data_IF_310519845320
#
_entry.id   IF_310519845320
#
_cell.length_a   1.000
_cell.length_b   1.000
_cell.length_c   1.000
_cell.angle_alpha   90.00
_cell.angle_beta   90.00
_cell.angle_gamma   90.00
#
_symmetry.space_group_name_H-M   'P 1'
#
loop_
_entity.id
_entity.type
_entity.pdbx_description
1 polymer ?
#
# COMPACT_ATOMS: atom_id res chain seq x y z
N UNK A 1 1.34 -7.41 19.92
CA UNK A 1 1.35 -6.80 18.85
C UNK A 1 2.69 -5.94 18.57
N UNK A 2 3.37 -5.82 17.37
CA UNK A 2 4.50 -4.76 17.50
C UNK A 2 3.60 -3.75 16.59
N UNK A 3 3.79 -2.70 17.31
CA UNK A 3 2.97 -1.43 16.79
C UNK A 3 3.60 0.28 17.90
N UNK A 4 3.15 1.39 17.23
CA UNK A 4 2.64 2.39 18.72
C UNK A 4 1.95 2.88 19.05
N UNK A 5 2.29 2.60 20.40
CA UNK A 5 0.72 2.30 21.62
C UNK A 5 0.01 3.65 21.32
N UNK A 6 0.61 4.45 20.96
CA UNK A 6 -0.36 5.70 20.90
C UNK A 6 -1.45 6.17 19.62
N UNK A 7 -1.17 4.92 18.02
CA UNK A 7 -2.05 4.95 17.30
C UNK A 7 -2.97 4.56 17.75
N UNK A 8 -3.91 4.74 16.83
CA UNK A 8 -5.24 4.37 16.83
C UNK A 8 -5.68 2.95 16.45
N UNK A 9 -4.36 2.41 15.28
CA UNK A 9 -4.21 0.82 14.65
C UNK A 9 -4.56 0.31 15.50
N UNK A 10 -3.45 0.46 16.66
CA UNK A 10 -3.24 -0.29 17.67
C UNK A 10 -4.41 -0.38 18.45
N UNK A 11 -4.92 0.71 18.65
CA UNK A 11 -6.31 0.95 19.93
C UNK A 11 -7.47 -0.27 19.21
N UNK A 12 -7.59 0.24 18.06
CA UNK A 12 -8.77 -0.65 17.53
C UNK A 12 -8.46 -1.80 17.64
N UNK A 13 -7.20 -2.22 16.71
CA UNK A 13 -6.89 -3.66 16.87
C UNK A 13 -7.17 -4.41 18.20
N UNK A 14 -6.39 -3.78 19.75
CA UNK A 14 -7.07 -4.09 20.61
C UNK A 14 -8.42 -4.35 21.40
N UNK A 15 -9.27 -3.49 20.95
CA UNK A 15 -10.86 -3.25 21.02
C UNK A 15 -11.59 -4.55 20.18
N UNK A 16 -10.64 -4.87 19.10
CA UNK A 16 -11.01 -5.81 18.53
C UNK A 16 -11.21 -7.19 18.77
N UNK A 17 -9.82 -7.46 19.65
CA UNK A 17 -9.29 -8.28 20.04
C UNK A 17 -10.06 -8.88 22.12
N UNK A 18 -10.17 -7.91 22.56
CA UNK A 18 -11.13 -8.15 23.77
C UNK A 18 -12.68 -8.19 23.56
N UNK A 19 -13.38 -7.61 22.10
CA UNK A 19 -14.88 -8.26 21.54
C UNK A 19 -14.75 -9.44 21.64
N UNK A 20 -13.84 -10.27 20.65
CA UNK A 20 -13.75 -11.54 20.80
C UNK A 20 -13.41 -12.41 21.82
N UNK A 21 -13.48 -11.75 23.43
CA UNK A 21 -13.15 -12.52 23.96
C UNK A 21 -12.05 -12.67 24.80
N UNK A 22 -10.59 -12.51 23.66
CA UNK A 22 -9.37 -12.59 24.50
C UNK A 22 -8.48 -11.84 25.17
N UNK A 23 -7.38 -12.44 25.83
CA UNK A 23 -6.92 -11.80 26.87
C UNK A 23 -6.43 -9.89 25.99
N UNK A 24 -5.82 -8.86 26.56
CA UNK A 24 -5.50 -8.12 25.93
C UNK A 24 -4.39 -8.49 25.05
N UNK A 25 -4.12 -7.90 24.04
CA UNK A 25 -2.47 -8.57 23.25
C UNK A 25 -1.60 -7.34 23.78
N UNK A 26 -0.72 -7.97 24.01
CA UNK A 26 0.57 -7.33 24.61
C UNK A 26 0.99 -6.50 23.71
N UNK A 27 1.39 -5.24 23.53
CA UNK A 27 1.86 -3.97 22.54
C UNK A 27 3.61 -4.40 23.02
N UNK A 28 4.39 -4.61 21.65
CA UNK A 28 6.14 -4.45 21.71
C UNK A 28 6.05 -2.85 20.74
N UNK A 29 6.56 -1.64 21.27
CA UNK A 29 6.71 -0.40 20.70
C UNK A 29 7.92 -0.87 19.65
N UNK A 30 7.55 -0.04 18.54
CA UNK A 30 8.36 0.38 17.58
C UNK A 30 10.05 1.23 18.05
N UNK A 31 9.71 1.79 18.63
CA UNK A 31 11.00 2.17 19.55
C UNK A 31 11.49 1.29 20.41
N UNK A 32 10.93 -0.03 20.99
CA UNK A 32 11.78 -0.99 21.78
C UNK A 32 12.56 -1.80 20.24
N UNK A 33 11.76 -2.05 19.15
CA UNK A 33 12.45 -3.13 18.41
C UNK A 33 13.54 -2.20 17.73
N UNK A 34 13.57 -0.79 17.23
CA UNK A 34 14.30 -0.50 16.92
C UNK A 34 15.82 -0.04 18.03
N UNK A 35 15.35 0.02 19.16
CA UNK A 35 16.36 0.22 20.29
C UNK A 35 17.22 -1.56 20.40
N UNK A 36 16.63 -2.37 19.46
CA UNK A 36 17.21 -4.11 19.87
C UNK A 36 16.38 -5.02 20.98
N UNK A 37 15.34 -4.39 21.22
CA UNK A 37 14.72 -4.96 22.44
C UNK A 37 13.23 -5.73 22.17
N UNK A 38 13.40 -6.13 20.99
CA UNK A 38 11.98 -6.86 20.26
C UNK A 38 12.07 -8.22 21.42
N UNK A 39 10.77 -8.67 22.01
CA UNK A 39 11.14 -10.15 22.89
C UNK A 39 9.37 -10.89 22.72
N UNK A 40 9.68 -11.95 22.59
CA UNK A 40 8.28 -12.95 22.53
C UNK A 40 8.21 -14.27 23.53
N UNK A 41 6.69 -14.65 23.46
CA UNK A 41 6.83 -15.45 24.44
C UNK A 41 6.61 -16.74 23.52
N UNK A 42 6.60 -18.42 24.16
CA UNK A 42 6.21 -19.25 23.55
C UNK A 42 4.76 -19.10 23.08
N UNK A 43 4.39 -19.49 22.02
CA UNK A 43 3.27 -19.63 21.26
C UNK A 43 2.38 -18.55 21.08
N UNK A 44 3.56 -17.38 21.27
CA UNK A 44 2.45 -16.14 20.50
C UNK A 44 2.32 -16.00 19.67
N UNK A 45 1.15 -15.25 19.28
CA UNK A 45 0.95 -14.92 17.53
C UNK A 45 0.87 -13.13 17.93
N UNK A 46 2.05 -13.23 16.69
CA UNK A 46 3.06 -11.72 16.40
C UNK A 46 1.99 -11.19 15.37
N UNK A 47 1.59 -10.38 15.64
CA UNK A 47 0.85 -9.12 14.86
C UNK A 47 2.25 -8.37 14.36
N UNK A 48 2.44 -7.65 13.34
CA UNK A 48 3.54 -6.49 13.46
C UNK A 48 2.49 -5.67 12.41
N UNK A 49 2.26 -4.11 12.72
CA UNK A 49 1.33 -3.09 12.18
C UNK A 49 2.78 -2.20 11.80
N UNK A 50 2.09 -0.57 11.09
CA UNK A 50 2.85 0.12 10.36
C UNK A 50 3.63 1.20 11.46
N UNK A 51 5.08 1.38 11.15
CA UNK A 51 5.58 2.17 12.03
C UNK A 51 5.52 3.19 12.01
N UNK A 52 4.55 4.40 11.12
CA UNK A 52 4.28 5.24 10.75
C UNK A 52 3.23 6.23 12.05
N UNK A 53 2.79 7.85 11.40
CA UNK A 53 2.41 8.50 12.60
C UNK A 53 3.12 8.57 13.68
N UNK A 54 4.26 8.41 13.84
CA UNK A 54 5.60 8.85 15.09
C UNK A 54 6.36 9.14 14.93
N UNK A 55 6.75 10.44 15.33
CA UNK A 55 7.85 11.56 14.87
C UNK A 55 9.00 11.09 15.04
N UNK A 56 9.16 10.07 16.02
CA UNK A 56 10.76 9.83 16.78
C UNK A 56 11.36 7.99 16.23
N UNK A 57 10.32 7.53 15.40
CA UNK A 57 10.52 6.01 15.06
C UNK A 57 10.81 6.91 13.47
N UNK A 58 9.99 7.40 12.76
CA UNK A 58 9.99 7.87 11.47
C UNK A 58 11.25 8.47 11.64
N UNK A 59 11.87 9.52 12.42
CA UNK A 59 13.70 9.68 12.49
C UNK A 59 14.29 8.69 12.33
N UNK A 60 13.92 7.39 12.97
CA UNK A 60 15.33 6.82 13.30
C UNK A 60 15.64 5.60 11.97
N UNK A 61 13.97 5.96 11.34
CA UNK A 61 14.01 5.12 9.89
C UNK A 61 14.65 5.61 8.78
N UNK A 62 14.42 7.12 8.92
CA UNK A 62 14.39 7.65 7.92
C UNK A 62 15.52 8.37 7.98
N UNK A 63 15.81 8.99 8.81
CA UNK A 63 17.03 9.65 9.26
C UNK A 63 16.33 11.32 8.77
N UNK A 64 15.05 12.20 8.88
CA UNK A 64 15.41 13.08 8.97
C UNK A 64 14.38 13.57 9.83
N UNK A 65 14.60 15.23 9.99
CA UNK A 65 13.67 15.51 11.53
C UNK A 65 12.67 16.33 10.95
N UNK A 66 12.02 15.84 9.69
CA UNK A 66 10.56 16.76 9.72
C UNK A 66 9.88 15.65 8.61
N UNK A 67 8.83 15.46 9.46
CA UNK A 67 8.19 13.84 9.08
C UNK A 67 7.01 14.53 7.37
N UNK A 68 7.04 15.30 6.92
CA UNK A 68 6.29 15.99 5.86
C UNK A 68 7.68 15.63 4.52
N UNK A 69 9.13 15.10 4.75
CA UNK A 69 9.87 15.30 4.02
C UNK A 69 9.59 13.68 3.36
N UNK A 70 9.58 14.37 1.50
CA UNK A 70 9.85 12.82 0.99
C UNK A 70 10.71 12.28 0.70
N UNK A 71 11.96 12.40 0.44
CA UNK A 71 13.33 12.10 0.84
C UNK A 71 13.07 10.69 1.53
N UNK A 72 14.27 9.94 1.34
CA UNK A 72 14.94 8.95 2.57
C UNK A 72 14.28 8.16 2.42
N UNK A 73 13.28 7.70 1.72
CA UNK A 73 12.48 6.44 1.42
C UNK A 73 13.18 5.23 1.32
N UNK A 74 14.21 5.02 0.43
CA UNK A 74 15.44 4.59 0.63
C UNK A 74 16.04 3.85 2.06
N UNK A 75 16.37 5.13 2.64
CA UNK A 75 17.22 4.64 3.67
C UNK A 75 16.09 4.29 4.62
N UNK A 76 14.82 4.38 4.96
CA UNK A 76 13.48 3.95 5.65
C UNK A 76 13.30 2.38 5.20
N UNK A 77 12.97 2.22 3.94
CA UNK A 77 12.83 0.97 3.64
C UNK A 77 14.30 0.11 4.08
N UNK A 78 15.38 -0.02 4.03
CA UNK A 78 16.37 -0.62 4.92
C UNK A 78 16.47 -0.69 6.36
N UNK A 79 16.34 0.54 6.86
CA UNK A 79 15.79 -0.01 8.22
C UNK A 79 14.83 -0.47 8.40
N UNK A 80 13.65 -0.47 8.20
CA UNK A 80 12.45 -0.93 8.59
C UNK A 80 12.98 -2.66 7.99
N UNK A 81 12.95 -3.05 6.93
CA UNK A 81 13.83 -4.53 6.31
C UNK A 81 14.30 -4.89 8.25
N UNK A 82 15.41 -3.84 8.03
CA UNK A 82 16.29 -4.51 9.55
C UNK A 82 15.48 -5.01 10.65
N UNK A 83 14.30 -4.00 10.80
CA UNK A 83 14.04 -4.21 12.05
C UNK A 83 12.74 -5.16 11.77
N UNK A 84 12.53 -5.57 11.12
CA UNK A 84 11.17 -6.86 10.63
C UNK A 84 11.88 -8.15 10.65
N UNK A 85 13.19 -8.11 10.50
CA UNK A 85 14.11 -9.20 10.25
C UNK A 85 14.41 -9.18 11.60
N UNK A 86 14.67 -8.60 12.67
CA UNK A 86 14.70 -8.77 14.10
C UNK A 86 13.30 -9.08 14.53
N UNK A 87 12.31 -8.83 14.37
CA UNK A 87 10.74 -9.36 14.83
C UNK A 87 10.75 -10.81 14.78
N UNK A 88 10.96 -11.15 13.26
CA UNK A 88 11.13 -12.32 12.90
C UNK A 88 11.82 -13.50 13.40
N UNK A 89 13.22 -12.78 13.50
CA UNK A 89 14.42 -13.40 14.68
C UNK A 89 13.73 -14.15 15.56
N UNK A 90 13.71 -12.92 16.68
CA UNK A 90 13.25 -12.95 17.82
C UNK A 90 11.66 -13.49 18.06
N UNK A 91 11.12 -13.37 17.45
CA UNK A 91 9.73 -14.36 17.64
C UNK A 91 9.70 -15.85 17.14
N UNK A 92 10.95 -16.22 16.23
CA UNK A 92 10.92 -17.65 15.98
C UNK A 92 11.88 -18.24 16.70
N UNK A 93 12.98 -17.22 17.72
CA UNK A 93 13.66 -17.64 19.03
C UNK A 93 12.50 -18.08 19.70
N UNK A 94 11.76 -17.63 20.43
CA UNK A 94 10.81 -17.86 20.80
C UNK A 94 9.82 -18.89 21.03
N UNK A 95 9.68 -19.31 19.62
CA UNK A 95 8.97 -20.45 19.32
C UNK A 95 7.37 -19.71 19.13
N UNK A 96 7.17 -18.30 18.80
CA UNK A 96 5.98 -17.31 18.57
C UNK A 96 5.82 -17.15 16.75
N UNK A 97 4.72 -17.32 16.54
CA UNK A 97 4.40 -17.45 15.07
C UNK A 97 3.85 -16.05 14.84
N UNK A 98 4.84 -15.31 13.63
CA UNK A 98 4.40 -13.62 12.64
C UNK A 98 3.67 -13.85 12.00
N UNK A 99 2.45 -13.31 11.93
CA UNK A 99 1.17 -13.05 10.92
C UNK A 99 1.84 -11.94 9.48
N UNK A 100 2.84 -11.77 9.61
CA UNK A 100 3.22 -11.06 8.37
C UNK A 100 4.73 -11.81 8.31
N UNK A 101 4.95 -12.65 6.91
CA UNK A 101 6.50 -12.52 6.98
C UNK A 101 7.57 -11.45 6.49
N UNK A 102 8.64 -11.31 6.88
CA UNK A 102 9.79 -10.45 6.13
C UNK A 102 9.60 -10.92 4.84
N UNK A 103 9.80 -11.23 4.20
CA UNK A 103 9.86 -11.83 2.53
C UNK A 103 8.55 -10.93 1.93
N UNK A 104 7.60 -11.14 2.46
CA UNK A 104 6.47 -10.26 1.81
C UNK A 104 6.17 -8.95 2.29
N UNK A 105 6.83 -8.39 3.29
CA UNK A 105 7.18 -6.99 3.81
C UNK A 105 8.15 -6.52 2.53
N UNK A 106 9.08 -7.39 2.58
CA UNK A 106 10.33 -6.35 1.09
C UNK A 106 9.29 -6.14 0.17
N UNK A 107 8.63 -7.18 -0.13
CA UNK A 107 7.72 -6.82 -1.63
C UNK A 107 6.45 -5.61 -1.37
N UNK A 108 5.80 -5.89 -0.33
CA UNK A 108 5.38 -4.99 0.01
C UNK A 108 5.61 -3.74 -0.15
N UNK A 109 6.66 -3.27 0.50
CA UNK A 109 7.40 -2.18 0.36
C UNK A 109 8.06 -1.60 -0.63
N UNK A 110 7.88 -2.37 -1.83
CA UNK A 110 8.50 -1.61 -2.82
C UNK A 110 8.19 -2.33 -3.86
N UNK A 111 7.90 -1.03 -4.30
CA UNK A 111 6.46 -1.25 -5.28
C UNK A 111 6.87 -2.10 -6.47
N UNK A 112 7.93 -1.45 -7.35
CA UNK A 112 8.83 -2.29 -8.13
C UNK A 112 8.54 -4.23 -8.09
N UNK A 113 9.32 -4.75 -6.82
CA UNK A 113 9.19 -5.61 -6.92
C UNK A 113 7.30 -6.62 -6.28
N UNK A 114 6.31 -5.63 -5.60
CA UNK A 114 5.21 -6.21 -5.78
C UNK A 114 4.83 -6.20 -7.49
N UNK A 115 5.13 -5.12 -7.94
CA UNK A 115 4.70 -5.17 -9.21
C UNK A 115 4.98 -6.38 -10.04
N UNK A 116 6.16 -6.63 -10.17
CA UNK A 116 6.81 -7.86 -10.74
C UNK A 116 6.40 -9.37 -10.44
N UNK A 117 5.72 -9.25 -8.99
CA UNK A 117 5.68 -10.36 -8.44
C UNK A 117 3.99 -10.60 -8.86
N UNK A 118 3.23 -9.62 -8.95
CA UNK A 118 1.56 -9.18 -9.66
C UNK A 118 1.84 -9.86 -10.53
N UNK A 119 2.53 -9.11 -11.66
CA UNK A 119 2.73 -9.41 -13.27
C UNK A 119 2.78 -10.92 -13.26
N UNK A 120 3.98 -11.26 -12.96
CA UNK A 120 4.26 -12.89 -12.78
C UNK A 120 3.25 -14.06 -12.19
N UNK A 121 2.30 -13.44 -11.79
CA UNK A 121 1.25 -14.32 -11.18
C UNK A 121 -0.17 -14.11 -12.14
N UNK A 122 0.67 -13.63 -13.47
CA UNK A 122 -0.93 -13.06 -14.02
C UNK A 122 -1.82 -11.78 -13.31
N UNK A 123 -2.00 -11.17 -12.25
CA UNK A 123 -2.85 -10.49 -12.14
C UNK A 123 -2.50 -9.30 -12.71
N UNK A 124 -3.30 -8.28 -13.45
CA UNK A 124 -3.34 -7.39 -14.07
C UNK A 124 -2.99 -6.20 -13.73
N UNK A 125 -1.73 -5.70 -14.03
CA UNK A 125 -0.98 -4.09 -13.35
C UNK A 125 -0.84 -3.53 -14.50
N UNK A 126 -0.78 -2.01 -13.86
CA UNK A 126 -0.08 -1.38 -15.20
C UNK A 126 1.03 -1.46 -16.27
N UNK A 127 1.65 -1.35 -17.30
CA UNK A 127 2.87 -1.26 -17.98
C UNK A 127 4.14 -0.81 -16.99
N UNK A 128 4.63 -1.35 -17.15
CA UNK A 128 5.93 -0.73 -15.93
C UNK A 128 7.56 -0.97 -16.91
N UNK A 129 7.98 -0.43 -16.84
CA UNK A 129 9.43 -0.56 -17.11
C UNK A 129 10.71 -0.86 -16.13
N UNK A 130 10.07 -0.51 -15.14
CA UNK A 130 10.60 -0.36 -13.76
C UNK A 130 10.59 -1.55 -12.61
N UNK A 131 10.10 -2.50 -13.69
CA UNK A 131 9.13 -3.52 -12.57
C UNK A 131 10.03 -4.59 -12.28
N UNK A 132 10.01 -5.25 -11.28
CA UNK A 132 10.80 -6.25 -10.51
C UNK A 132 12.52 -5.96 -10.68
N UNK A 133 13.24 -6.79 -10.25
CA UNK A 133 15.08 -6.49 -9.50
C UNK A 133 15.65 -6.43 -11.08
N UNK A 134 14.90 -6.46 -12.12
CA UNK A 134 16.17 -6.47 -13.65
C UNK A 134 15.21 -5.36 -14.15
N UNK A 135 14.24 -4.59 -13.62
CA UNK A 135 13.24 -3.69 -14.00
C UNK A 135 14.75 -1.91 -14.05
N UNK A 136 14.64 -1.34 -15.61
CA UNK A 136 15.44 -0.22 -15.46
C UNK A 136 15.60 0.47 -14.25
N UNK A 137 16.91 1.06 -14.52
CA UNK A 137 16.92 1.72 -13.46
C UNK A 137 17.09 3.27 -13.84
N UNK A 138 16.40 4.05 -12.62
CA UNK A 138 16.19 5.75 -13.28
C UNK A 138 16.85 6.47 -11.99
N UNK A 139 17.85 7.09 -13.31
CA UNK A 139 18.87 7.74 -12.05
C UNK A 139 18.48 9.94 -12.34
N UNK A 140 17.74 9.57 -12.98
CA UNK A 140 16.87 11.25 -12.92
C UNK A 140 15.68 11.44 -13.86
N UNK A 141 15.17 12.49 -14.51
CA UNK A 141 14.68 12.99 -15.36
C UNK A 141 14.91 12.48 -16.86
N UNK A 142 15.82 12.55 -17.27
CA UNK A 142 16.57 12.04 -18.46
C UNK A 142 16.21 10.47 -18.53
N UNK A 143 16.72 10.10 -18.09
CA UNK A 143 15.65 8.03 -17.84
C UNK A 143 14.36 8.12 -18.06
N UNK A 144 13.50 8.64 -16.93
CA UNK A 144 12.56 8.77 -17.09
C UNK A 144 11.88 9.09 -18.51
N UNK A 145 12.29 10.07 -19.46
CA UNK A 145 12.06 10.33 -20.39
C UNK A 145 12.44 9.54 -21.80
N UNK A 146 13.20 9.03 -21.50
CA UNK A 146 14.07 8.01 -22.77
C UNK A 146 12.57 6.99 -22.14
N UNK A 147 12.90 6.34 -21.09
CA UNK A 147 11.84 5.14 -21.01
C UNK A 147 10.36 5.38 -21.29
N UNK A 148 9.80 6.83 -20.87
CA UNK A 148 8.48 6.74 -21.32
C UNK A 148 8.35 6.85 -22.56
N UNK A 149 9.60 7.56 -23.73
CA UNK A 149 9.40 7.67 -24.95
C UNK A 149 9.94 5.83 -25.66
N UNK A 150 10.46 5.30 -25.46
CA UNK A 150 10.92 3.51 -25.57
C UNK A 150 9.78 2.80 -25.31
N UNK A 151 8.80 3.18 -24.25
CA UNK A 151 7.42 2.05 -23.81
C UNK A 151 6.52 3.34 -24.34
N UNK A 152 6.53 4.14 -25.41
CA UNK A 152 4.99 4.71 -25.67
C UNK A 152 4.47 4.85 -24.24
N UNK A 153 4.69 5.47 -23.97
CA UNK A 153 4.07 5.85 -22.34
C UNK A 153 4.19 7.52 -22.04
N UNK A 154 2.94 8.14 -22.88
CA UNK A 154 2.94 9.61 -23.03
C UNK A 154 2.62 9.98 -21.67
N UNK A 155 2.24 9.40 -20.72
CA UNK A 155 1.35 8.98 -19.57
C UNK A 155 2.12 7.89 -18.76
N UNK A 156 2.23 8.93 -17.23
CA UNK A 156 2.77 7.91 -16.55
C UNK A 156 3.06 8.34 -15.05
N UNK A 157 2.81 7.79 -14.21
CA UNK A 157 3.00 7.71 -12.86
C UNK A 157 4.34 7.30 -12.56
N UNK A 158 5.01 8.56 -11.95
CA UNK A 158 6.35 8.48 -10.89
C UNK A 158 6.61 8.64 -9.97
N UNK A 159 6.79 7.37 -9.16
CA UNK A 159 6.67 7.19 -7.42
C UNK A 159 7.93 7.14 -7.31
N UNK A 160 8.21 6.97 -6.13
CA UNK A 160 8.99 6.61 -4.91
C UNK A 160 8.82 5.10 -4.85
N UNK A 161 9.80 4.34 -4.97
CA UNK A 161 9.51 2.67 -4.59
C UNK A 161 9.01 2.02 -3.25
N UNK A 162 9.43 3.00 -2.17
CA UNK A 162 9.07 2.62 -0.91
C UNK A 162 8.18 3.57 -0.22
N UNK A 163 7.79 4.84 -1.14
CA UNK A 163 6.81 5.73 -0.40
C UNK A 163 5.91 5.72 -0.10
N UNK A 164 4.79 5.71 0.66
CA UNK A 164 3.02 5.42 1.34
C UNK A 164 2.34 7.35 0.88
N UNK A 165 1.44 6.49 1.03
CA UNK A 165 0.26 7.79 1.09
C UNK A 165 0.04 8.81 0.06
N UNK A 166 0.59 8.12 -1.31
CA UNK A 166 0.94 8.85 -2.40
C UNK A 166 1.96 10.38 -2.38
N UNK A 167 2.91 10.32 -0.92
CA UNK A 167 4.12 10.56 -0.81
C UNK A 167 5.40 10.48 -2.16
N UNK A 168 5.53 12.05 -2.97
CA UNK A 168 6.65 11.75 -3.67
C UNK A 168 6.05 10.73 -5.39
N UNK A 169 4.88 11.14 -5.40
CA UNK A 169 4.00 10.17 -6.75
C UNK A 169 3.92 12.00 -7.40
N UNK A 170 4.47 11.50 -8.92
CA UNK A 170 3.78 12.72 -9.72
C UNK A 170 3.43 11.90 -10.85
N UNK A 171 2.08 12.63 -11.56
CA UNK A 171 1.39 12.06 -12.40
C UNK A 171 1.96 13.17 -13.94
N UNK A 172 2.61 11.87 -14.97
CA UNK A 172 3.88 13.05 -15.80
C UNK A 172 3.32 12.78 -17.11
N UNK A 173 3.07 13.69 -17.93
CA UNK A 173 2.65 13.63 -19.07
C UNK A 173 3.65 14.47 -20.23
N UNK A 174 3.68 13.77 -21.31
CA UNK A 174 4.79 14.44 -22.00
C UNK A 174 3.65 14.40 -23.47
N UNK A 175 4.11 15.43 -24.25
CA UNK A 175 3.96 15.25 -25.33
C UNK A 175 5.29 15.59 -26.04
N UNK A 176 5.08 16.35 -27.75
CA UNK A 176 6.35 16.73 -28.55
C UNK A 176 7.65 17.72 -27.68
N UNK A 177 8.13 17.93 -27.90
CA UNK A 177 9.27 18.44 -27.50
C UNK A 177 9.12 19.64 -26.41
N UNK A 178 10.06 19.64 -25.42
CA UNK A 178 10.09 20.51 -24.51
C UNK A 178 8.77 20.66 -23.59
N UNK A 179 7.34 19.49 -24.12
CA UNK A 179 5.96 19.53 -23.66
C UNK A 179 6.26 18.54 -22.25
N UNK A 180 5.67 18.86 -21.25
CA UNK A 180 5.82 18.42 -20.05
C UNK A 180 4.93 18.91 -19.21
N UNK A 181 3.84 17.91 -18.68
CA UNK A 181 3.00 18.06 -17.07
C UNK A 181 3.35 17.53 -16.58
N UNK A 182 3.78 18.04 -14.65
CA UNK A 182 3.64 16.98 -14.14
C UNK A 182 2.72 17.53 -12.95
N UNK A 183 2.10 16.61 -12.10
CA UNK A 183 0.66 16.61 -10.80
C UNK A 183 1.66 15.81 -9.60
N UNK A 184 1.53 16.66 -8.83
CA UNK A 184 2.02 16.46 -8.01
C UNK A 184 1.53 17.32 -6.48
N UNK A 185 2.05 16.53 -5.14
CA UNK A 185 1.64 17.11 -4.02
C UNK A 185 3.27 17.68 -3.35
N UNK A 186 4.38 17.38 -3.91
CA UNK A 186 5.85 17.29 -4.00
C UNK A 186 5.72 19.02 -4.13
N UNK A 187 6.41 19.46 -3.05
CA UNK A 187 7.23 21.07 -2.73
C UNK A 187 8.53 20.56 -2.90
N UNK A 188 9.06 21.71 -3.23
CA UNK A 188 10.43 22.15 -2.93
C UNK A 188 10.81 23.39 -2.55
N UNK A 189 11.53 23.64 -1.33
CA UNK A 189 11.78 24.65 -0.82
C UNK A 189 13.36 25.74 -1.48
N UNK A 190 13.62 26.82 -0.74
CA UNK A 190 14.39 27.46 -1.28
C UNK A 190 15.97 26.99 -0.67
N UNK A 191 16.15 25.91 0.12
CA UNK A 191 17.36 25.06 0.08
C UNK A 191 17.23 23.98 -0.59
N UNK A 192 16.31 23.58 -1.04
CA UNK A 192 16.41 22.48 -2.68
C UNK A 192 15.24 20.99 -1.78
N UNK A 193 15.04 21.29 -0.59
CA UNK A 193 14.57 20.29 0.32
C UNK A 193 13.25 19.80 -0.20
N UNK A 194 12.73 18.43 -0.16
CA UNK A 194 11.20 17.94 -0.46
C UNK A 194 10.16 17.87 0.05
N UNK A 195 9.00 18.39 0.30
CA UNK A 195 8.21 18.20 1.33
C UNK A 195 6.78 17.66 0.62
N UNK A 196 5.81 16.77 1.05
CA UNK A 196 4.24 16.28 0.70
C UNK A 196 3.38 17.61 1.68
N UNK A 197 3.13 18.91 0.54
CA UNK A 197 2.30 19.54 0.62
C UNK A 197 1.02 19.43 1.38
N UNK A 198 0.67 18.10 0.97
CA UNK A 198 -0.81 17.57 0.75
C UNK A 198 -1.71 18.74 -0.71
N UNK A 199 -0.47 19.61 -0.94
CA UNK A 199 -1.89 20.59 -1.87
C UNK A 199 -1.26 19.74 -3.31
N UNK A 200 -2.30 19.56 -4.55
CA UNK A 200 -1.79 19.29 -6.06
C UNK A 200 -1.30 20.23 -6.33
N UNK A 201 -0.46 20.39 -6.78
CA UNK A 201 0.86 21.51 -7.31
C UNK A 201 0.65 21.30 -9.00
N UNK A 202 0.50 21.82 -9.93
CA UNK A 202 0.86 21.39 -11.52
C UNK A 202 2.23 21.97 -11.72
N UNK A 203 3.58 21.47 -12.42
CA UNK A 203 4.60 22.25 -12.92
C UNK A 203 4.25 21.67 -14.56
N UNK A 204 4.78 22.54 -14.90
CA UNK A 204 4.92 22.80 -16.79
C UNK A 204 5.72 23.04 -17.33
N UNK A 205 7.02 22.92 -16.91
CA UNK A 205 8.60 23.12 -17.55
C UNK A 205 9.13 21.66 -16.99
N UNK A 206 10.51 21.21 -18.09
CA UNK A 206 11.46 20.50 -17.96
C UNK A 206 11.96 20.56 -16.71
N UNK A 207 12.33 22.17 -16.38
CA UNK A 207 13.04 22.22 -15.60
C UNK A 207 12.90 22.12 -13.98
N UNK A 208 11.86 22.51 -13.84
CA UNK A 208 10.96 21.99 -12.72
C UNK A 208 11.02 20.61 -12.29
N UNK A 209 9.92 19.93 -13.31
CA UNK A 209 9.92 18.42 -13.22
C UNK A 209 10.87 17.85 -12.91
N UNK A 210 12.30 18.41 -13.88
CA UNK A 210 13.36 17.15 -14.04
C UNK A 210 13.97 17.94 -12.62
N UNK A 211 14.18 19.19 -11.65
CA UNK A 211 14.30 19.06 -10.49
C UNK A 211 14.00 18.14 -9.11
N UNK A 212 12.54 17.91 -9.37
CA UNK A 212 11.81 17.25 -8.66
C UNK A 212 12.25 15.35 -8.71
N UNK A 213 12.21 15.15 -9.89
CA UNK A 213 12.09 13.89 -10.06
C UNK A 213 14.00 13.58 -9.89
N UNK A 214 15.06 14.25 -10.20
CA UNK A 214 16.23 14.02 -10.00
C UNK A 214 16.62 13.99 -8.58
N UNK A 215 15.74 15.06 -7.61
CA UNK A 215 15.88 14.97 -5.92
C UNK A 215 15.34 14.03 -5.51
N UNK A 216 14.52 13.51 -6.26
CA UNK A 216 13.72 11.69 -5.73
C UNK A 216 14.47 10.19 -6.10
N UNK A 217 15.24 10.45 -7.61
CA UNK A 217 15.88 9.62 -7.93
C UNK A 217 16.56 8.45 -6.96
N UNK A 218 17.68 9.45 -5.90
CA UNK A 218 18.41 8.41 -5.40
C UNK A 218 17.66 7.21 -4.28
N UNK A 219 16.31 7.79 -4.19
CA UNK A 219 15.51 6.78 -3.42
C UNK A 219 14.86 5.81 -4.24
N UNK A 220 15.40 5.48 -5.20
CA UNK A 220 14.86 4.76 -6.73
C UNK A 220 13.00 4.90 -6.68
N UNK A 221 12.83 4.86 -7.91
CA UNK A 221 11.60 5.56 -8.93
C UNK A 221 11.16 4.02 -9.31
N UNK A 222 9.95 4.37 -9.09
CA UNK A 222 8.93 3.00 -10.08
C UNK A 222 8.22 4.03 -11.03
N UNK A 223 8.30 3.50 -12.02
CA UNK A 223 7.23 4.19 -13.44
C UNK A 223 6.71 3.15 -14.15
N UNK A 224 4.93 3.83 -14.02
CA UNK A 224 4.19 3.13 -14.63
C UNK A 224 3.04 3.67 -15.32
N UNK A 225 2.53 3.08 -16.21
CA UNK A 225 1.31 3.17 -17.45
C UNK A 225 0.48 3.97 -16.33
N UNK A 226 0.45 5.30 -16.75
CA UNK A 226 -0.77 6.07 -16.45
C UNK A 226 -2.46 5.78 -17.02
N UNK A 227 -2.85 4.58 -16.06
CA UNK A 227 -4.53 4.39 -16.56
C UNK A 227 -5.58 5.00 -16.97
N UNK A 228 -5.94 5.47 -17.16
CA UNK A 228 -7.34 6.42 -17.77
C UNK A 228 -8.59 5.33 -16.92
N UNK A 229 -8.74 6.00 -15.61
CA UNK A 229 -9.66 5.35 -14.35
C UNK A 229 -11.44 5.52 -14.76
N UNK A 230 -12.14 4.90 -14.56
CA UNK A 230 -13.46 4.98 -14.85
C UNK A 230 -13.93 6.42 -13.31
N UNK A 231 -14.76 6.99 -13.83
CA UNK A 231 -15.16 7.86 -13.05
C UNK A 231 -16.95 7.54 -12.30
N UNK A 232 -16.84 8.14 -11.43
CA UNK A 232 -18.32 8.46 -10.24
C UNK A 232 -18.28 9.78 -10.34
N UNK A 233 -19.64 10.19 -10.73
CA UNK A 233 -20.39 11.92 -11.05
C UNK A 233 -19.05 12.73 -11.21
N UNK A 234 -18.58 12.03 -12.66
CA UNK A 234 -17.58 13.15 -12.60
C UNK A 234 -16.09 13.24 -12.13
N UNK A 235 -15.83 12.27 -10.67
CA UNK A 235 -14.88 12.28 -10.53
C UNK A 235 -14.09 10.78 -10.67
N UNK A 236 -12.56 10.64 -10.87
CA UNK A 236 -12.38 9.61 -11.04
C UNK A 236 -12.36 8.44 -9.64
N UNK A 237 -12.81 6.98 -10.21
CA UNK A 237 -12.64 6.34 -8.89
C UNK A 237 -11.38 5.57 -9.28
N UNK A 238 -10.98 5.12 -7.92
CA UNK A 238 -10.13 3.59 -7.59
C UNK A 238 -11.29 3.10 -6.38
N UNK A 239 -10.70 2.00 -6.07
CA UNK A 239 -11.66 0.89 -4.57
C UNK A 239 -10.33 0.85 -3.93
N UNK A 240 -10.09 0.80 -2.89
CA UNK A 240 -9.72 -0.37 -1.77
C UNK A 240 -10.38 -1.62 -1.32
N UNK A 241 -9.60 -2.35 -1.53
CA UNK A 241 -10.14 -3.62 -1.12
C UNK A 241 -9.43 -4.12 0.23
N UNK A 242 -9.77 -4.97 0.98
CA UNK A 242 -9.18 -5.28 2.42
C UNK A 242 -9.38 -6.63 1.90
N UNK A 243 -7.85 -7.76 2.09
CA UNK A 243 -8.49 -9.31 1.89
C UNK A 243 -7.75 -9.43 3.30
N UNK A 244 -8.74 -10.92 3.66
CA UNK A 244 -7.69 -10.76 5.30
C UNK A 244 -8.30 -12.59 4.81
N UNK A 245 -6.90 -13.15 5.36
CA UNK A 245 -6.83 -14.82 5.28
C UNK A 245 -7.07 -15.34 3.82
N UNK A 246 -6.73 -14.93 2.66
CA UNK A 246 -7.24 -14.85 1.58
C UNK A 246 -8.55 -14.62 0.61
N UNK A 247 -9.45 -13.84 1.97
CA UNK A 247 -10.75 -13.85 1.22
C UNK A 247 -10.76 -11.91 1.47
N UNK A 248 -11.20 -11.22 0.14
CA UNK A 248 -11.83 -10.16 0.21
C UNK A 248 -13.21 -9.72 1.25
N UNK A 249 -12.79 -9.27 2.19
CA UNK A 249 -14.11 -8.95 3.30
C UNK A 249 -14.52 -7.34 3.12
N UNK A 250 -13.68 -6.27 3.05
CA UNK A 250 -14.16 -5.50 2.70
C UNK A 250 -13.90 -4.29 1.14
N UNK A 251 -14.13 -3.66 0.84
CA UNK A 251 -14.26 -2.21 -0.18
C UNK A 251 -14.71 -0.89 0.17
N UNK A 252 -13.86 -0.21 -0.27
CA UNK A 252 -14.67 1.03 -0.29
C UNK A 252 -13.76 1.79 -1.47
N UNK A 253 -14.75 2.70 -2.40
CA UNK A 253 -14.35 3.34 -3.50
C UNK A 253 -13.65 4.61 -2.81
N UNK A 254 -12.86 5.60 -3.37
CA UNK A 254 -12.43 6.70 -3.52
C UNK A 254 -12.24 7.40 -4.76
N UNK A 255 -12.78 8.64 -4.52
CA UNK A 255 -13.07 9.74 -5.72
C UNK A 255 -12.61 10.82 -5.69
N UNK A 256 -12.01 10.86 -6.79
CA UNK A 256 -11.11 12.38 -6.46
C UNK A 256 -10.89 13.37 -8.06
N UNK A 257 -11.16 14.83 -7.99
CA UNK A 257 -11.33 15.28 -8.54
C UNK A 257 -9.58 15.48 -9.53
N UNK A 258 -8.69 14.93 -9.09
CA UNK A 258 -6.96 14.42 -9.13
C UNK A 258 -7.14 13.20 -10.16
N UNK A 259 -6.02 12.96 -10.64
CA UNK A 259 -5.61 11.35 -10.83
C UNK A 259 -5.32 10.85 -9.67
N UNK A 260 -4.77 11.24 -8.71
CA UNK A 260 -4.42 10.86 -7.32
C UNK A 260 -5.43 10.80 -6.62
N UNK A 261 -6.46 9.31 -6.04
CA UNK A 261 -7.60 9.08 -5.47
C UNK A 261 -7.57 8.95 -3.82
N UNK A 262 -6.38 9.14 -3.80
CA UNK A 262 -6.17 8.88 -2.24
C UNK A 262 -6.42 9.70 -1.31
N UNK A 263 -6.96 9.14 -0.21
CA UNK A 263 -7.93 9.96 1.16
C UNK A 263 -7.31 10.98 1.51
N UNK A 264 -6.08 10.79 1.67
CA UNK A 264 -4.70 11.80 2.39
C UNK A 264 -5.02 12.98 1.37
N UNK A 265 -5.04 12.99 -0.12
CA UNK A 265 -5.10 14.53 -0.75
C UNK A 265 -6.51 14.96 -1.00
N UNK A 266 -7.62 14.65 -0.03
CA UNK A 266 -8.97 15.45 -0.50
C UNK A 266 -9.44 14.10 -1.05
N UNK A 267 -9.38 13.00 -0.93
CA UNK A 267 -10.54 12.08 -1.92
C UNK A 267 -11.90 12.06 -1.02
N UNK A 268 -13.05 11.42 -1.51
CA UNK A 268 -13.78 11.36 -0.85
C UNK A 268 -14.31 9.66 -1.24
N UNK A 269 -14.97 9.33 0.07
CA UNK A 269 -15.76 7.82 -0.37
C UNK A 269 -16.82 7.95 -1.31
N UNK A 270 -16.83 6.76 -2.41
CA UNK A 270 -17.97 6.59 -3.01
C UNK A 270 -19.10 5.77 -2.68
N UNK A 271 -19.63 5.59 -3.73
CA UNK A 271 -21.15 4.56 -3.81
C UNK A 271 -20.49 3.09 -4.52
N UNK A 272 -20.43 2.28 -3.41
CA UNK A 272 -20.18 1.01 -3.91
C UNK A 272 -21.08 0.40 -4.31
N UNK A 273 -22.47 0.62 -4.30
CA UNK A 273 -23.53 0.32 -5.21
C UNK A 273 -23.89 0.50 -6.68
N UNK A 274 -23.08 1.91 -6.71
CA UNK A 274 -23.22 2.50 -8.16
C UNK A 274 -21.76 1.91 -8.96
N UNK A 275 -20.61 0.81 -8.50
CA UNK A 275 -20.01 0.66 -8.91
C UNK A 275 -20.45 -1.11 -9.15
N UNK A 276 -21.26 -1.28 -8.33
CA UNK A 276 -21.29 -3.27 -8.85
C UNK A 276 -22.90 -2.82 -10.06
N UNK A 277 -23.47 -1.42 -9.86
CA UNK A 277 -24.53 -1.62 -11.14
C UNK A 277 -23.70 -1.03 -12.58
N UNK A 278 -22.70 -0.51 -12.44
CA UNK A 278 -21.91 0.17 -13.58
C UNK A 278 -21.24 -1.05 -14.09
N UNK A 279 -20.44 -1.99 -13.25
CA UNK A 279 -19.84 -3.58 -13.47
C UNK A 279 -20.88 -4.31 -14.09
N UNK A 280 -22.25 -4.22 -13.52
CA UNK A 280 -23.13 -5.14 -14.35
C UNK A 280 -23.90 -5.06 -15.23
N UNK A 281 -23.86 -3.77 -15.74
CA UNK A 281 -24.58 -2.50 -17.17
C UNK A 281 -23.43 -2.84 -17.87
N UNK A 282 -22.31 -3.22 -17.90
CA UNK A 282 -21.10 -3.47 -19.00
C UNK A 282 -20.84 -5.28 -19.68
N UNK A 283 -21.75 -5.75 -18.75
CA UNK A 283 -21.99 -7.56 -18.83
C UNK A 283 -20.46 -7.78 -17.81
N UNK A 284 -20.31 -7.35 -17.01
CA UNK A 284 -18.91 -7.73 -16.10
C UNK A 284 -19.79 -8.13 -14.87
N UNK A 285 -18.54 -8.93 -14.33
CA UNK A 285 -18.69 -9.86 -12.65
C UNK A 285 -17.69 -9.22 -11.52
N UNK A 286 -18.55 -8.27 -10.88
CA UNK A 286 -18.10 -7.62 -9.63
C UNK A 286 -17.29 -8.95 -8.42
N UNK A 287 -17.75 -10.49 -8.77
CA UNK A 287 -17.19 -11.47 -7.44
C UNK A 287 -15.48 -11.46 -8.71
N UNK A 288 -15.37 -11.44 -9.93
CA UNK A 288 -14.23 -11.72 -10.65
C UNK A 288 -13.23 -10.52 -10.49
N UNK A 289 -13.57 -8.70 -9.79
CA UNK A 289 -13.12 -8.20 -9.31
C UNK A 289 -12.52 -8.54 -8.19
N UNK A 290 -13.55 -8.93 -6.84
CA UNK A 290 -13.19 -9.04 -5.75
C UNK A 290 -12.08 -10.66 -6.33
N UNK A 291 -11.86 -11.93 -7.07
CA UNK A 291 -11.10 -12.79 -6.94
C UNK A 291 -9.90 -12.40 -7.33
N UNK A 292 -9.69 -11.36 -8.40
CA UNK A 292 -8.59 -10.75 -8.91
C UNK A 292 -7.79 -9.91 -7.88
N UNK A 293 -8.42 -9.31 -6.34
CA UNK A 293 -7.64 -9.07 -5.45
C UNK A 293 -7.51 -9.75 -4.50
N UNK A 294 -7.93 -10.98 -4.55
CA UNK A 294 -7.84 -12.80 -3.73
C UNK A 294 -6.83 -13.04 -4.42
N UNK A 295 -6.14 -13.20 -5.66
CA UNK A 295 -5.37 -13.77 -6.46
C UNK A 295 -4.45 -12.65 -6.12
N UNK A 296 -4.27 -11.56 -6.20
CA UNK A 296 -3.45 -10.37 -5.75
C UNK A 296 -2.91 -10.77 -4.52
N UNK A 297 -3.75 -10.42 -3.26
CA UNK A 297 -2.79 -10.91 -1.93
C UNK A 297 -2.82 -12.64 -1.37
N UNK A 298 -2.89 -13.82 -2.75
CA UNK A 298 -2.35 -15.08 -2.87
C UNK A 298 -0.66 -14.81 -2.95
N UNK A 299 -0.43 -13.50 -3.86
CA UNK A 299 1.01 -13.36 -4.21
C UNK A 299 2.08 -12.83 -2.82
N UNK A 300 1.14 -13.12 -1.68
CA UNK A 300 2.16 -12.79 -0.34
C UNK A 300 1.30 -13.96 0.78
N UNK A 301 1.65 -14.96 0.44
CA UNK A 301 0.96 -16.12 1.46
C UNK A 301 1.48 -16.09 2.80
N UNK A 302 2.80 -15.52 3.62
CA UNK A 302 3.01 -15.39 4.48
C UNK A 302 2.06 -13.92 5.11
N UNK A 303 1.23 -13.62 5.05
CA UNK A 303 0.69 -12.34 5.03
C UNK A 303 -0.88 -12.37 5.56
N UNK A 304 -1.19 -11.97 6.58
CA UNK A 304 -3.02 -12.25 6.89
C UNK A 304 -3.67 -11.49 5.90
N UNK A 305 -3.03 -10.28 6.41
CA UNK A 305 -3.96 -8.92 5.83
C UNK A 305 -3.13 -7.67 4.91
N UNK A 306 -3.99 -8.12 4.03
CA UNK A 306 -3.64 -6.56 2.96
C UNK A 306 -4.49 -5.97 2.29
N UNK A 307 -4.27 -4.53 2.14
CA UNK A 307 -4.85 -3.78 1.26
C UNK A 307 -4.84 -3.59 -0.69
N UNK A 308 -5.49 -4.01 -1.00
CA UNK A 308 -5.37 -4.25 -2.58
C UNK A 308 -5.96 -2.89 -3.06
N UNK A 309 -5.27 -2.01 -3.55
CA UNK A 309 -5.33 -0.91 -4.47
C UNK A 309 -6.08 -1.22 -6.35
N UNK A 310 -7.49 -1.16 -6.16
CA UNK A 310 -7.87 -2.07 -7.60
C UNK A 310 -8.67 -0.55 -8.41
N UNK A 311 -7.87 -0.95 -9.62
CA UNK A 311 -8.38 0.50 -10.50
C UNK A 311 -8.92 0.12 -11.21
N UNK A 312 -10.61 0.85 -11.83
CA UNK A 312 -11.08 0.03 -12.57
C UNK A 312 -10.89 1.35 -14.23
N UNK A 313 -11.15 0.54 -14.87
CA UNK A 313 -10.29 1.12 -16.09
C UNK A 313 -11.77 1.90 -16.70
N UNK A 314 -11.81 2.73 -17.62
CA UNK A 314 -12.85 3.43 -18.36
C UNK A 314 -13.76 2.61 -18.94
N UNK A 315 -15.15 2.94 -18.34
CA UNK A 315 -16.16 1.94 -18.61
C UNK A 315 -16.19 1.01 -17.66
N UNK A 316 -15.71 1.02 -16.78
CA UNK A 316 -15.85 -0.59 -15.09
C UNK A 316 -16.11 -1.41 -16.06
N UNK A 317 -14.91 -1.87 -17.39
CA UNK A 317 -15.30 -3.36 -18.11
C UNK A 317 -13.73 -3.72 -17.47
N UNK A 318 -12.86 -3.24 -17.59
CA UNK A 318 -11.72 -4.31 -16.88
C UNK A 318 -11.01 -3.66 -15.44
N UNK A 319 -10.23 -4.16 -14.80
CA UNK A 319 -9.67 -3.85 -13.47
C UNK A 319 -8.15 -4.25 -13.50
N UNK A 320 -7.30 -3.34 -12.62
CA UNK A 320 -5.98 -3.83 -12.75
C UNK A 320 -5.30 -3.28 -11.16
N UNK A 321 -4.98 -3.88 -10.78
CA UNK A 321 -4.32 -4.10 -9.67
C UNK A 321 -2.71 -2.85 -9.55
N UNK A 322 -3.61 -1.31 -8.95
CA UNK A 322 -1.99 -0.33 -8.56
C UNK A 322 -0.83 -0.83 -7.81
N UNK A 323 -1.57 -1.17 -6.47
CA UNK A 323 -0.72 -1.44 -5.35
C UNK A 323 -1.10 -2.49 -4.36
N UNK A 324 -0.36 -3.28 -3.76
CA UNK A 324 -0.88 -4.18 -2.53
C UNK A 324 -0.71 -3.43 -1.52
N UNK A 325 -1.05 -3.21 -0.40
CA UNK A 325 -0.53 -2.98 0.79
C UNK A 325 -0.36 -3.65 1.93
N UNK A 326 0.42 -3.70 2.39
CA UNK A 326 0.92 -4.54 3.95
C UNK A 326 -0.68 -3.82 4.96
N UNK A 327 -0.53 -4.21 6.36
CA UNK A 327 -1.16 -4.49 7.09
C UNK A 327 -2.88 -3.94 6.66
N UNK A 328 -3.39 -4.36 6.11
CA UNK A 328 -4.39 -3.76 5.55
C UNK A 328 -4.75 -2.75 5.49
N UNK A 329 -6.44 -1.85 5.60
CA UNK A 329 -6.62 -0.79 5.75
C UNK A 329 -7.08 -0.26 7.16
N UNK A 330 -7.30 0.91 7.69
CA UNK A 330 -7.65 1.81 8.48
C UNK A 330 -9.29 2.39 7.82
N UNK A 331 -10.56 1.45 7.92
CA UNK A 331 -11.65 1.39 7.42
C UNK A 331 -12.67 2.44 8.49
N UNK A 332 -12.70 3.23 9.56
CA UNK A 332 -13.44 2.99 10.91
C UNK A 332 -14.51 3.61 9.87
N UNK A 333 -16.01 2.76 10.88
CA UNK A 333 -17.64 2.58 10.19
C UNK A 333 -17.52 1.84 9.15
N UNK A 334 -17.06 1.14 8.90
CA UNK A 334 -16.73 0.16 7.33
C UNK A 334 -17.22 -1.11 8.21
N UNK A 335 -18.15 -2.35 7.30
CA UNK A 335 -18.33 -3.28 8.00
C UNK A 335 -17.90 -4.69 6.74
N UNK A 336 -17.99 -5.45 6.82
CA UNK A 336 -17.27 -6.57 6.01
C UNK A 336 -18.41 -6.79 4.48
N UNK A 337 -18.25 -7.01 4.20
CA UNK A 337 -19.07 -7.70 2.41
C UNK A 337 -19.98 -8.40 2.65
N UNK A 338 -21.09 -8.49 2.43
CA UNK A 338 -21.85 -10.40 2.32
C UNK A 338 -21.71 -10.94 1.39
N UNK A 339 -21.93 -12.08 1.97
CA UNK A 339 -20.96 -13.55 1.55
C UNK A 339 -19.19 -13.79 1.78
N UNK A 340 -18.80 -12.90 2.81
CA UNK A 340 -17.53 -12.52 3.03
C UNK A 340 -16.84 -13.76 3.98
N UNK A 341 -18.07 -13.65 5.06
CA UNK A 341 -17.69 -13.96 6.46
C UNK A 341 -17.47 -13.18 7.50
N UNK A 342 -17.30 -11.68 7.00
CA UNK A 342 -17.20 -10.56 7.73
C UNK A 342 -17.86 -9.62 8.00
N UNK A 343 -19.52 -9.74 7.17
CA UNK A 343 -20.29 -9.18 8.09
C UNK A 343 -20.29 -8.68 9.42
N UNK A 344 -20.91 -7.97 9.61
CA UNK A 344 -20.77 -6.72 10.70
C UNK A 344 -19.71 -6.70 11.47
N UNK A 345 -18.73 -7.20 11.18
CA UNK A 345 -17.12 -6.84 11.31
C UNK A 345 -16.76 -5.89 10.83
N UNK A 346 -15.92 -5.25 11.40
CA UNK A 346 -14.69 -3.95 10.88
C UNK A 346 -13.66 -5.13 10.38
N UNK A 347 -12.42 -4.09 9.88
CA UNK A 347 -11.14 -4.58 9.60
C UNK A 347 -10.41 -5.42 10.30
N UNK A 348 -10.45 -5.15 11.37
CA UNK A 348 -10.09 -5.56 12.98
C UNK A 348 -10.60 -6.77 13.36
N UNK A 349 -11.48 -6.63 13.89
CA UNK A 349 -12.65 -7.97 13.90
C UNK A 349 -12.25 -8.90 13.28
N UNK A 350 -12.49 -8.97 11.29
CA UNK A 350 -12.12 -9.78 10.81
C UNK A 350 -11.01 -10.21 10.76
N UNK A 351 -9.58 -9.37 10.91
CA UNK A 351 -8.33 -10.03 11.16
C UNK A 351 -8.45 -11.03 12.47
N UNK A 352 -9.03 -10.72 14.11
CA UNK A 352 -8.82 -11.83 14.58
C UNK A 352 -9.93 -13.13 14.14
N UNK A 353 -10.83 -12.55 13.57
CA UNK A 353 -11.54 -14.07 13.15
C UNK A 353 -10.66 -15.11 12.53
N UNK A 354 -9.92 -14.36 11.50
CA UNK A 354 -9.50 -15.03 10.77
C UNK A 354 -8.33 -16.06 11.10
N UNK A 355 -7.38 -15.17 12.55
CA UNK A 355 -6.47 -16.18 13.05
C UNK A 355 -7.19 -16.72 14.08
N UNK A 356 -8.19 -17.11 14.35
CA UNK A 356 -8.76 -18.08 15.52
C UNK A 356 -9.36 -18.56 14.67
N UNK A 357 -9.90 -18.59 13.33
CA UNK A 357 -10.47 -19.74 12.40
C UNK A 357 -8.92 -20.77 12.04
N UNK A 358 -8.40 -20.24 11.67
CA UNK A 358 -6.46 -20.71 11.57
C UNK A 358 -6.18 -21.43 12.61
N UNK A 359 -6.36 -21.63 14.07
CA UNK A 359 -5.88 -21.61 14.63
C UNK A 359 -6.50 -23.16 15.44
N UNK A 360 -8.12 -22.94 15.32
CA UNK A 360 -8.94 -24.35 15.22
C UNK A 360 -8.98 -25.36 14.18
N UNK A 361 -8.18 -24.72 12.81
CA UNK A 361 -8.32 -25.89 11.75
C UNK A 361 -6.93 -26.58 11.89
N UNK A 362 -5.81 -25.85 12.43
CA UNK A 362 -4.62 -26.27 12.76
C UNK A 362 -4.67 -27.78 13.79
N UNK A 363 -5.71 -27.07 15.20
CA UNK A 363 -5.99 -28.50 15.86
C UNK A 363 -6.58 -29.47 15.21
N UNK A 364 -7.53 -29.20 14.79
CA UNK A 364 -8.33 -29.99 14.22
C UNK A 364 -7.66 -31.24 12.84
N UNK A 365 -6.77 -30.17 12.25
CA UNK A 365 -5.89 -31.60 11.40
C UNK A 365 -4.71 -32.38 12.57
N UNK A 366 -4.33 -31.70 13.28
CA UNK A 366 -3.52 -32.15 14.81
C UNK A 366 -4.02 -33.14 15.64
N UNK A 367 -5.36 -33.06 15.64
CA UNK A 367 -5.74 -33.96 16.63
C UNK A 367 -6.04 -35.69 15.84
N UNK A 368 -5.49 -36.55 16.64
CA UNK A 368 -5.65 -38.00 15.32
C UNK A 368 -7.51 -38.45 15.46
#
# INVERSE_FOLDING_TARGET
MVGNPENRRVAFFEEAVRAAGLPPARVVPWLQVLGGGAAFEPGETVRIDSPGENAEVERLLRGVDDPTRVEGSARWYAAFRTAVDEVARAASAAGATTLTSPDDLAALFDKRLCHARLEAAGVAVPASPTSGPHGAQVRGWYDVRALMREHRMPRAFVKLAHGSSASGVLAVETAGPGRVRASTSVERDGEGRLFNSLRVRRYTTEQEVGALVDALAPDGLHIERWLPKASQRGRAADLRIVVVGGRATHAVVRTSLSPMTNLHLGGARGDLDEVRAAVSAVGGCWREALAMCERAAACFPGTLCVGVDLLPAVGWRRFAVGEVNAFGDLLPGLTGLPGSGAEGLDTYAAQVAAVLDRTRNDHAVTSP
#
